data_IF_955237485651
#
_entry.id   IF_955237485651
#
_cell.length_a   1.000
_cell.length_b   1.000
_cell.length_c   1.000
_cell.angle_alpha   90.00
_cell.angle_beta   90.00
_cell.angle_gamma   90.00
#
_symmetry.space_group_name_H-M   'P 1'
#
loop_
_entity.id
_entity.type
_entity.pdbx_description
1 polymer ?
#
# COMPACT_ATOMS: atom_id res chain seq x y z
N UNK A 1 -31.46 29.62 -9.32
CA UNK A 1 -30.14 29.98 -9.77
C UNK A 1 -29.92 28.52 -9.40
N UNK A 2 -29.05 28.41 -10.22
CA UNK A 2 -28.37 27.40 -11.34
C UNK A 2 -27.78 26.67 -9.89
N UNK A 3 -27.90 25.91 -8.51
CA UNK A 3 -27.45 25.31 -7.93
C UNK A 3 -25.59 24.48 -8.26
N UNK A 4 -24.36 24.29 -7.77
CA UNK A 4 -23.38 24.23 -7.99
C UNK A 4 -23.55 22.74 -7.35
N UNK A 5 -23.80 21.46 -8.76
CA UNK A 5 -23.71 20.11 -8.24
C UNK A 5 -22.39 19.79 -8.09
N UNK A 6 -21.99 19.05 -7.70
CA UNK A 6 -21.05 18.37 -7.71
C UNK A 6 -20.92 16.78 -7.18
N UNK A 7 -20.16 15.80 -7.96
CA UNK A 7 -20.33 14.31 -7.54
C UNK A 7 -18.64 13.88 -6.53
N UNK A 8 -18.91 13.13 -5.42
CA UNK A 8 -18.22 13.36 -4.28
C UNK A 8 -17.13 12.37 -4.79
N UNK A 9 -17.54 11.16 -5.54
CA UNK A 9 -16.17 10.45 -6.11
C UNK A 9 -15.44 11.19 -7.36
N UNK A 10 -15.71 12.55 -7.43
CA UNK A 10 -15.04 13.49 -8.16
C UNK A 10 -13.76 14.40 -7.19
N UNK A 11 -14.60 14.66 -5.85
CA UNK A 11 -14.13 15.14 -5.06
C UNK A 11 -12.37 14.26 -4.37
N UNK A 12 -12.79 13.27 -4.24
CA UNK A 12 -11.51 12.30 -4.05
C UNK A 12 -10.43 12.09 -4.53
N UNK A 13 -9.34 12.85 -3.87
CA UNK A 13 -8.04 13.36 -4.26
C UNK A 13 -7.91 14.77 -4.81
N UNK A 14 -8.96 15.33 -4.53
CA UNK A 14 -8.73 16.75 -5.29
C UNK A 14 -7.78 17.41 -4.55
N UNK A 15 -7.09 18.40 -4.57
CA UNK A 15 -5.89 18.94 -3.91
C UNK A 15 -7.00 21.02 -3.36
N UNK A 16 -6.50 20.65 -2.38
CA UNK A 16 -7.48 21.69 -0.84
C UNK A 16 -6.14 22.74 -1.42
N UNK A 17 -6.66 24.06 -1.41
CA UNK A 17 -5.70 24.92 -1.44
C UNK A 17 -6.52 26.47 -0.43
N UNK A 18 -5.52 26.82 0.10
CA UNK A 18 -5.82 28.05 1.00
C UNK A 18 -5.89 29.19 -0.17
N UNK A 19 -6.75 30.80 0.14
CA UNK A 19 -6.82 31.84 -0.33
C UNK A 19 -5.16 32.31 -0.83
N UNK A 20 -4.06 31.87 -0.07
CA UNK A 20 -2.89 32.50 -0.89
C UNK A 20 -2.43 31.82 -1.77
N UNK A 21 -2.99 30.60 -2.29
CA UNK A 21 -2.77 29.28 -3.61
C UNK A 21 -1.71 28.23 -2.96
N UNK A 22 -1.75 28.54 -1.84
CA UNK A 22 -0.71 27.56 -1.06
C UNK A 22 -1.39 25.91 -1.06
N UNK A 23 -1.06 24.70 -1.20
CA UNK A 23 -1.68 23.39 -1.40
C UNK A 23 -1.36 22.90 -0.04
N UNK A 24 -2.39 22.62 0.82
CA UNK A 24 -3.26 22.87 2.15
C UNK A 24 -2.99 20.86 2.30
N UNK A 25 -4.16 19.99 1.13
CA UNK A 25 -4.07 18.81 0.94
C UNK A 25 -4.85 18.25 0.10
N UNK A 26 -5.20 17.12 0.42
CA UNK A 26 -6.35 16.89 -0.49
C UNK A 26 -7.14 15.90 0.05
N UNK A 27 -8.11 15.87 -0.67
CA UNK A 27 -9.99 15.54 -0.36
C UNK A 27 -9.96 13.80 0.01
N UNK A 28 -9.95 13.28 0.80
CA UNK A 28 -10.18 12.06 1.39
C UNK A 28 -12.11 11.28 1.34
N UNK A 29 -12.50 11.95 1.99
CA UNK A 29 -14.01 12.14 2.25
C UNK A 29 -14.56 13.19 1.94
N UNK A 30 -16.42 13.17 2.07
CA UNK A 30 -17.23 14.54 2.65
C UNK A 30 -18.21 14.11 3.60
N UNK A 31 -17.95 14.51 4.89
CA UNK A 31 -19.01 13.96 5.72
C UNK A 31 -20.23 15.12 5.69
N UNK A 32 -21.65 14.09 5.90
CA UNK A 32 -22.72 14.36 6.47
C UNK A 32 -23.10 14.25 7.24
N UNK A 33 -24.01 14.84 8.16
CA UNK A 33 -25.03 14.56 8.86
C UNK A 33 -26.83 14.76 8.54
N UNK A 34 -27.31 13.16 9.07
CA UNK A 34 -28.82 13.45 8.46
C UNK A 34 -29.34 14.28 9.35
N UNK A 35 -30.65 14.85 8.82
CA UNK A 35 -31.19 15.46 9.34
C UNK A 35 -32.70 14.75 9.64
N UNK A 36 -33.34 15.32 11.03
CA UNK A 36 -34.50 15.26 11.12
C UNK A 36 -35.92 14.69 9.87
N UNK A 37 -35.62 15.91 9.42
CA UNK A 37 -36.35 16.07 7.67
C UNK A 37 -35.75 16.67 6.56
N UNK A 38 -35.60 15.91 5.42
CA UNK A 38 -34.74 15.90 4.47
C UNK A 38 -33.67 15.68 4.21
N UNK A 39 -32.78 16.24 2.98
CA UNK A 39 -31.58 15.54 2.45
C UNK A 39 -30.58 15.33 3.78
N UNK A 40 -29.30 14.40 3.91
CA UNK A 40 -28.29 15.04 4.98
C UNK A 40 -27.45 16.23 4.81
N UNK A 41 -27.34 17.09 5.60
CA UNK A 41 -26.83 18.27 5.62
C UNK A 41 -24.72 17.98 5.38
N UNK A 42 -24.04 18.57 4.67
CA UNK A 42 -22.76 18.07 3.91
C UNK A 42 -22.38 19.18 5.49
N UNK A 43 -21.70 18.54 6.26
CA UNK A 43 -20.77 19.46 7.10
C UNK A 43 -19.62 19.86 6.93
N UNK A 44 -18.64 19.01 5.98
CA UNK A 44 -17.21 19.56 5.55
C UNK A 44 -16.50 18.45 4.99
N UNK A 45 -15.54 18.63 5.13
CA UNK A 45 -14.28 17.77 4.07
C UNK A 45 -13.61 16.80 4.87
N UNK A 46 -13.02 15.76 5.20
CA UNK A 46 -11.98 14.92 5.48
C UNK A 46 -10.83 15.09 4.65
N UNK A 47 -9.63 15.83 5.06
CA UNK A 47 -8.73 16.41 4.00
C UNK A 47 -7.54 15.68 4.57
N UNK A 48 -6.78 15.21 3.78
CA UNK A 48 -5.41 14.69 4.03
C UNK A 48 -4.00 15.90 4.12
N UNK A 49 -3.36 16.17 4.92
CA UNK A 49 -2.62 17.34 5.03
C UNK A 49 -1.21 17.02 5.24
N UNK A 50 -0.17 17.28 4.21
CA UNK A 50 1.05 16.94 4.03
C UNK A 50 1.83 15.94 5.46
N UNK A 51 2.26 14.72 5.99
CA UNK A 51 2.30 13.99 6.44
C UNK A 51 1.13 12.97 7.27
N UNK A 52 0.37 12.70 6.19
CA UNK A 52 -0.95 11.52 6.39
C UNK A 52 -2.05 12.08 7.79
N UNK A 53 -1.59 13.38 8.14
CA UNK A 53 -2.59 13.57 8.77
C UNK A 53 -3.60 14.22 7.97
N UNK A 54 -5.36 13.49 8.75
CA UNK A 54 -6.61 13.78 7.98
C UNK A 54 -7.17 15.12 8.92
N UNK A 55 -7.26 15.48 8.69
CA UNK A 55 -8.09 17.27 9.17
C UNK A 55 -9.42 17.64 9.00
N UNK A 56 -10.30 17.92 9.56
CA UNK A 56 -11.93 18.26 9.17
C UNK A 56 -11.95 19.56 8.99
N UNK A 57 -12.12 20.34 7.40
CA UNK A 57 -12.62 21.37 6.74
C UNK A 57 -14.07 21.55 6.74
N UNK A 58 -14.67 22.26 7.67
CA UNK A 58 -16.23 22.80 7.69
C UNK A 58 -16.38 23.40 6.35
N UNK A 59 -17.52 22.69 5.81
CA UNK A 59 -18.47 22.75 4.42
C UNK A 59 -17.98 24.44 4.27
N UNK A 60 -18.61 25.15 5.32
CA UNK A 60 -18.26 26.79 5.05
C UNK A 60 -17.21 27.50 5.12
N UNK A 61 -16.27 26.67 5.18
CA UNK A 61 -14.68 27.55 4.40
C UNK A 61 -14.42 27.31 3.38
N UNK A 62 -15.48 26.14 2.67
CA UNK A 62 -15.00 25.84 0.83
C UNK A 62 -15.64 26.94 0.31
N UNK A 63 -14.94 28.03 -0.46
CA UNK A 63 -15.51 29.05 -0.94
C UNK A 63 -15.58 28.81 -2.53
N UNK A 64 -14.63 27.45 -3.37
CA UNK A 64 -14.99 27.23 -4.52
C UNK A 64 -14.92 25.58 -4.76
N UNK A 65 -15.61 24.69 -5.71
CA UNK A 65 -15.35 23.72 -5.91
C UNK A 65 -15.14 23.67 -7.58
N UNK A 66 -13.87 23.97 -7.91
CA UNK A 66 -13.54 23.47 -9.39
C UNK A 66 -12.75 22.17 -9.88
N UNK A 67 -12.56 21.74 -11.02
CA UNK A 67 -12.22 20.91 -11.98
C UNK A 67 -11.14 20.28 -11.08
N UNK A 68 -10.94 19.11 -10.31
CA UNK A 68 -9.77 18.98 -8.85
C UNK A 68 -9.02 19.57 -8.53
N UNK A 69 -9.68 20.81 -7.84
CA UNK A 69 -9.41 22.03 -6.82
C UNK A 69 -10.50 22.41 -6.32
N UNK A 70 -9.99 22.25 -4.94
CA UNK A 70 -11.43 23.04 -3.67
C UNK A 70 -10.51 24.06 -3.05
N UNK A 71 -11.02 25.49 -3.22
CA UNK A 71 -10.43 26.46 -3.02
C UNK A 71 -11.31 26.74 -1.40
N UNK A 72 -10.18 27.00 -0.34
CA UNK A 72 -10.84 27.56 1.26
C UNK A 72 -10.79 28.88 1.94
N UNK A 73 -11.38 29.14 2.78
CA UNK A 73 -11.03 30.43 3.30
C UNK A 73 -10.38 29.84 4.67
N UNK A 74 -9.24 31.04 5.20
CA UNK A 74 -9.15 31.21 6.63
C UNK A 74 -8.51 30.38 6.75
N UNK A 75 -7.89 29.98 7.96
CA UNK A 75 -6.99 28.94 9.11
C UNK A 75 -7.59 27.80 9.34
N UNK A 76 -6.85 26.78 8.46
CA UNK A 76 -7.36 25.05 8.99
C UNK A 76 -6.54 25.03 10.28
N UNK A 77 -7.82 24.50 10.76
CA UNK A 77 -7.13 23.55 12.05
C UNK A 77 -6.82 22.17 11.78
N UNK A 78 -5.53 22.41 12.50
CA UNK A 78 -4.59 20.58 12.27
C UNK A 78 -5.12 20.00 12.78
N UNK A 79 -6.43 19.81 13.80
CA UNK A 79 -6.59 18.81 14.64
C UNK A 79 -7.02 17.36 14.00
N UNK A 80 -6.79 16.08 14.29
CA UNK A 80 -7.43 14.89 13.74
C UNK A 80 -8.39 15.13 13.87
N UNK A 81 -9.14 14.41 12.51
CA UNK A 81 -10.21 14.20 12.50
C UNK A 81 -10.70 13.16 13.45
N UNK A 82 -11.74 13.19 14.13
CA UNK A 82 -12.72 12.03 14.81
C UNK A 82 -13.46 11.95 14.21
N UNK A 83 -14.10 10.69 13.95
CA UNK A 83 -15.87 11.15 13.09
C UNK A 83 -16.56 11.26 14.62
N UNK A 84 -17.60 12.08 14.88
CA UNK A 84 -18.52 12.07 15.82
C UNK A 84 -19.70 11.47 15.52
N UNK A 85 -19.97 11.06 16.78
CA UNK A 85 -21.55 10.46 17.01
C UNK A 85 -22.58 11.11 16.29
N UNK A 86 -23.17 10.69 14.78
CA UNK A 86 -24.04 11.27 14.03
C UNK A 86 -23.44 11.85 12.74
N UNK A 87 -21.84 11.58 12.50
CA UNK A 87 -21.65 12.34 10.86
C UNK A 87 -21.82 10.73 10.39
N UNK A 88 -21.96 10.91 8.88
CA UNK A 88 -21.68 9.95 7.90
C UNK A 88 -20.82 10.04 6.87
N UNK A 89 -19.84 9.61 6.71
CA UNK A 89 -18.40 9.99 5.58
C UNK A 89 -19.37 9.11 3.95
N UNK A 90 -19.46 10.03 3.69
CA UNK A 90 -20.02 9.78 2.07
C UNK A 90 -19.61 8.62 1.51
N UNK A 91 -18.10 8.83 1.22
CA UNK A 91 -17.38 7.64 0.64
C UNK A 91 -17.45 6.65 1.36
N UNK A 92 -17.04 6.66 2.34
CA UNK A 92 -16.62 5.37 3.62
C UNK A 92 -17.85 4.63 3.94
N UNK A 93 -19.08 5.68 3.93
CA UNK A 93 -20.11 5.14 5.16
C UNK A 93 -20.93 4.69 4.23
N UNK A 94 -21.74 6.03 2.96
CA UNK A 94 -22.86 5.72 2.19
C UNK A 94 -22.37 5.20 1.02
N UNK A 95 -21.60 5.20 0.36
CA UNK A 95 -21.42 4.22 -1.20
C UNK A 95 -21.77 2.79 -0.95
N UNK A 96 -21.90 2.38 -2.13
CA UNK A 96 -22.65 0.72 -1.83
C UNK A 96 -23.79 0.57 -0.81
N UNK A 97 -24.48 1.38 -0.12
CA UNK A 97 -25.21 1.47 0.73
C UNK A 97 -26.87 0.94 -0.30
N UNK A 98 -27.49 -0.17 -0.03
CA UNK A 98 -28.62 -0.36 -0.57
C UNK A 98 -30.07 0.38 -0.09
N UNK A 99 -30.88 1.02 -1.87
CA UNK A 99 -32.17 1.63 -1.36
C UNK A 99 -33.18 1.42 -1.96
N UNK A 100 -34.19 1.99 -1.64
CA UNK A 100 -35.41 1.02 -2.17
C UNK A 100 -36.00 2.77 -2.69
N UNK A 101 -36.36 2.19 -4.18
CA UNK A 101 -37.56 3.32 -4.40
C UNK A 101 -38.56 3.89 -4.20
N UNK A 102 -39.34 5.19 -3.29
CA UNK A 102 -40.15 5.27 -2.57
C UNK A 102 -41.72 4.94 -3.37
N UNK A 103 -41.97 5.54 -4.38
CA UNK A 103 -42.71 5.74 -5.90
C UNK A 103 -42.54 4.40 -6.93
N UNK A 104 -42.22 3.00 -6.40
CA UNK A 104 -41.44 1.93 -7.17
C UNK A 104 -40.26 2.14 -7.90
N UNK A 105 -39.98 1.21 -8.43
CA UNK A 105 -38.36 0.75 -9.54
C UNK A 105 -37.88 -0.71 -8.23
N UNK A 106 -38.02 -0.95 -7.70
CA UNK A 106 -37.08 -1.57 -6.79
C UNK A 106 -35.84 -1.48 -5.73
N UNK A 107 -35.30 -2.25 -5.79
CA UNK A 107 -33.57 -1.57 -4.78
C UNK A 107 -33.11 -1.55 -5.97
N UNK A 108 -32.33 -0.64 -5.51
CA UNK A 108 -31.01 -0.25 -6.25
C UNK A 108 -29.77 -0.24 -5.04
N UNK A 109 -28.09 0.27 -5.26
CA UNK A 109 -27.04 0.34 -5.03
C UNK A 109 -26.46 1.67 -5.10
N UNK A 110 -26.14 2.59 -4.02
CA UNK A 110 -25.90 3.94 -4.31
C UNK A 110 -24.49 3.84 -4.67
N UNK A 111 -24.11 4.20 -6.08
CA UNK A 111 -22.88 4.04 -6.60
C UNK A 111 -21.96 5.90 -6.09
N UNK A 112 -22.55 6.96 -6.91
CA UNK A 112 -22.33 8.14 -6.44
C UNK A 112 -23.34 9.00 -5.89
N UNK A 113 -22.44 9.94 -4.71
CA UNK A 113 -23.64 11.24 -4.37
C UNK A 113 -23.47 12.16 -4.97
N UNK A 114 -24.09 12.81 -5.43
CA UNK A 114 -23.60 14.63 -5.80
C UNK A 114 -24.42 15.39 -4.23
N UNK A 115 -23.51 16.66 -4.36
CA UNK A 115 -23.78 17.40 -3.14
C UNK A 115 -24.03 18.85 -4.13
N UNK A 116 -24.90 19.26 -3.62
CA UNK A 116 -25.86 20.99 -3.99
C UNK A 116 -25.51 21.87 -3.13
N UNK A 117 -24.94 22.89 -3.42
CA UNK A 117 -24.82 24.39 -2.99
C UNK A 117 -26.53 24.74 -3.00
N UNK A 118 -27.25 24.92 -1.91
CA UNK A 118 -28.33 25.08 -1.75
C UNK A 118 -28.34 27.07 -1.48
N UNK A 119 -27.57 27.09 -0.69
CA UNK A 119 -27.34 28.95 -0.34
C UNK A 119 -26.08 28.73 0.00
N UNK A 120 -25.58 30.03 0.05
CA UNK A 120 -24.03 30.04 -0.02
C UNK A 120 -23.46 29.85 1.32
N UNK A 121 -22.53 28.83 1.15
CA UNK A 121 -22.29 28.10 2.21
C UNK A 121 -22.69 26.79 2.67
N UNK A 122 -23.94 26.36 2.42
CA UNK A 122 -25.38 25.81 3.14
C UNK A 122 -25.26 24.13 1.71
N UNK A 123 -24.56 23.06 2.09
CA UNK A 123 -24.34 22.11 1.24
C UNK A 123 -25.39 20.92 1.64
N UNK A 124 -26.23 20.61 0.65
CA UNK A 124 -26.68 19.05 0.84
C UNK A 124 -26.39 17.58 -0.24
N UNK A 125 -27.04 16.76 0.56
CA UNK A 125 -26.99 15.60 -0.41
C UNK A 125 -28.07 15.65 -1.88
N UNK A 126 -27.74 16.26 -2.83
CA UNK A 126 -29.01 16.68 -3.83
C UNK A 126 -29.65 15.30 -4.10
N UNK A 127 -28.44 14.70 -5.23
CA UNK A 127 -28.94 13.15 -6.25
C UNK A 127 -28.10 12.47 -5.54
N UNK A 128 -28.65 10.96 -6.19
CA UNK A 128 -28.14 9.80 -5.55
C UNK A 128 -27.66 9.28 -7.23
N UNK A 129 -26.31 8.76 -7.40
CA UNK A 129 -26.39 7.82 -8.85
C UNK A 129 -26.59 6.45 -7.93
N UNK A 130 -27.55 5.50 -8.88
CA UNK A 130 -27.66 4.03 -8.45
C UNK A 130 -27.49 3.43 -9.09
N UNK A 131 -26.99 1.86 -8.87
CA UNK A 131 -27.23 0.76 -9.95
C UNK A 131 -27.93 -0.11 -9.17
N UNK A 132 -29.24 -0.53 -10.43
CA UNK A 132 -29.80 -1.32 -10.22
C UNK A 132 -29.75 -2.97 -10.30
N UNK A 133 -29.91 -4.06 -9.72
CA UNK A 133 -29.87 -5.27 -9.97
C UNK A 133 -29.87 -5.84 -11.02
N UNK A 134 -29.03 -6.66 -11.49
CA UNK A 134 -28.99 -7.08 -13.34
C UNK A 134 -30.46 -8.54 -13.12
N UNK A 135 -30.85 -8.16 -14.43
CA UNK A 135 -32.25 -8.80 -14.38
C UNK A 135 -31.90 -9.59 -15.87
N UNK A 136 -30.70 -9.76 -16.33
CA UNK A 136 -30.06 -10.83 -17.12
C UNK A 136 -28.71 -11.99 -16.61
N UNK A 137 -28.65 -12.75 -17.14
CA UNK A 137 -27.64 -13.51 -16.32
C UNK A 137 -26.96 -13.28 -17.70
N UNK A 138 -26.95 -12.55 -18.58
CA UNK A 138 -25.32 -12.52 -19.51
C UNK A 138 -24.30 -11.47 -18.88
N UNK A 139 -23.29 -12.27 -18.77
CA UNK A 139 -21.96 -11.33 -18.47
C UNK A 139 -21.69 -9.95 -18.76
N UNK A 140 -21.95 -9.83 -20.37
CA UNK A 140 -21.55 -8.79 -21.13
C UNK A 140 -23.05 -7.71 -21.22
N UNK A 141 -23.93 -7.73 -20.13
CA UNK A 141 -24.80 -6.70 -20.16
C UNK A 141 -24.42 -6.24 -18.95
N UNK A 142 -24.15 -4.61 -18.97
CA UNK A 142 -24.11 -3.85 -17.55
C UNK A 142 -25.25 -3.55 -16.82
N UNK A 143 -25.57 -3.96 -15.72
CA UNK A 143 -26.64 -3.26 -14.82
C UNK A 143 -26.86 -1.53 -15.09
N UNK A 144 -28.36 -1.86 -15.06
CA UNK A 144 -29.01 -0.61 -15.79
C UNK A 144 -28.32 0.29 -14.62
N UNK A 145 -28.67 1.88 -14.62
CA UNK A 145 -28.02 3.05 -13.78
C UNK A 145 -29.41 3.84 -13.62
N UNK A 146 -29.43 4.59 -12.60
CA UNK A 146 -30.27 5.50 -12.46
C UNK A 146 -30.17 6.71 -11.74
N UNK A 147 -30.72 7.87 -11.70
CA UNK A 147 -30.70 9.09 -10.87
C UNK A 147 -31.82 9.14 -9.80
N UNK A 148 -31.92 9.06 -9.11
CA UNK A 148 -32.72 9.83 -7.83
C UNK A 148 -32.30 10.83 -6.93
N UNK A 149 -33.34 11.61 -6.55
CA UNK A 149 -33.08 12.70 -5.79
C UNK A 149 -33.47 11.59 -4.32
N UNK A 150 -32.80 12.82 -2.84
CA UNK A 150 -32.83 12.01 -1.73
C UNK A 150 -34.06 11.53 -0.71
N UNK A 151 -34.78 12.70 -1.40
CA UNK A 151 -36.18 12.60 -0.90
C UNK A 151 -36.92 11.05 -1.88
N UNK A 152 -36.67 10.66 -2.96
CA UNK A 152 -37.37 9.50 -3.60
C UNK A 152 -36.66 8.32 -3.66
N UNK A 153 -35.84 8.23 -2.42
CA UNK A 153 -35.16 6.80 -1.62
C UNK A 153 -35.68 6.36 -0.22
N UNK A 154 -35.50 5.13 0.10
CA UNK A 154 -35.42 4.93 1.43
C UNK A 154 -34.31 4.15 1.59
N UNK A 155 -33.05 4.13 2.50
CA UNK A 155 -32.01 3.33 2.84
C UNK A 155 -32.61 2.37 3.53
N UNK A 156 -32.41 1.14 2.90
CA UNK A 156 -32.54 0.07 3.51
C UNK A 156 -31.56 -0.16 4.76
N UNK A 157 -31.46 0.31 6.10
CA UNK A 157 -30.65 0.32 7.34
C UNK A 157 -30.94 -0.66 7.97
N UNK A 158 -29.81 -1.86 7.32
CA UNK A 158 -29.52 -2.65 8.90
C UNK A 158 -27.86 -2.18 9.50
N UNK A 159 -27.56 -1.97 10.84
CA UNK A 159 -26.61 -1.49 10.75
C UNK A 159 -25.84 -2.70 10.48
N UNK A 160 -24.96 -2.68 9.66
CA UNK A 160 -23.67 -3.31 9.54
C UNK A 160 -23.79 -4.18 8.21
N UNK A 161 -24.97 -4.06 6.90
CA UNK A 161 -25.36 -4.72 5.92
C UNK A 161 -24.02 -4.12 4.67
N UNK A 162 -23.50 -4.80 4.32
CA UNK A 162 -22.27 -4.88 3.53
C UNK A 162 -22.55 -3.94 2.12
N UNK A 163 -22.10 -2.78 2.15
CA UNK A 163 -21.88 -1.80 0.91
C UNK A 163 -20.86 -2.60 0.06
N UNK A 164 -21.11 -2.39 -1.41
CA UNK A 164 -20.16 -3.17 -2.26
C UNK A 164 -18.87 -2.59 -2.22
N UNK A 165 -17.79 -3.03 -1.50
CA UNK A 165 -16.36 -2.74 -1.74
C UNK A 165 -15.86 -2.88 -3.12
N UNK A 166 -16.46 -2.72 -4.14
CA UNK A 166 -16.45 -2.37 -5.40
C UNK A 166 -16.62 -0.74 -5.70
N UNK A 167 -17.57 -0.08 -5.31
CA UNK A 167 -17.85 1.10 -5.47
C UNK A 167 -16.42 1.88 -4.10
N UNK A 168 -16.08 1.70 -3.24
CA UNK A 168 -14.61 1.82 -2.89
C UNK A 168 -13.73 1.74 -3.63
N UNK A 169 -13.44 0.72 -4.28
CA UNK A 169 -12.05 0.67 -5.10
C UNK A 169 -12.09 1.44 -6.48
N UNK A 170 -13.67 1.68 -6.68
CA UNK A 170 -13.54 2.75 -8.00
C UNK A 170 -12.85 4.35 -7.42
N UNK A 171 -13.90 4.35 -5.96
CA UNK A 171 -13.20 5.96 -5.76
C UNK A 171 -11.43 6.34 -5.48
N UNK A 172 -11.17 4.55 -4.83
CA UNK A 172 -9.84 4.87 -4.45
C UNK A 172 -8.54 4.11 -5.45
N UNK A 173 -8.91 3.77 -7.13
CA UNK A 173 -8.26 3.38 -7.95
C UNK A 173 -6.87 4.30 -8.57
N UNK A 174 -7.25 5.22 -8.33
CA UNK A 174 -5.83 6.27 -8.56
C UNK A 174 -5.22 6.34 -7.64
N UNK A 175 -5.26 6.02 -6.40
CA UNK A 175 -4.12 6.31 -5.30
C UNK A 175 -2.78 5.42 -5.31
N UNK A 176 -2.34 5.76 -4.89
CA UNK A 176 -0.45 5.25 -5.09
C UNK A 176 -0.41 4.16 -3.56
N UNK A 177 0.07 2.97 -3.89
CA UNK A 177 0.06 1.80 -2.55
C UNK A 177 -0.48 2.18 -0.98
N UNK A 178 0.56 2.96 -0.94
CA UNK A 178 1.10 3.37 0.36
C UNK A 178 -0.35 4.54 1.05
N UNK A 179 -1.12 5.28 -0.12
CA UNK A 179 -2.27 5.87 0.41
C UNK A 179 -3.44 5.16 0.14
N UNK A 180 -3.78 4.09 -0.53
CA UNK A 180 -4.78 2.89 -0.41
C UNK A 180 -4.71 2.28 1.14
N UNK A 181 -3.50 2.10 1.77
CA UNK A 181 -3.25 1.10 2.40
C UNK A 181 -3.59 1.86 4.07
N UNK A 182 -2.80 3.54 3.57
CA UNK A 182 -3.15 4.09 4.98
C UNK A 182 -4.88 4.15 5.40
N UNK A 183 -5.98 4.52 3.78
CA UNK A 183 -7.12 4.60 3.79
C UNK A 183 -7.87 3.38 3.93
N UNK A 184 -7.25 1.92 4.14
CA UNK A 184 -7.74 0.49 4.59
C UNK A 184 -7.92 0.90 6.21
N UNK A 185 -6.75 0.91 6.53
CA UNK A 185 -6.13 1.41 7.82
C UNK A 185 -7.53 1.87 8.85
N UNK A 186 -8.44 3.04 7.94
CA UNK A 186 -9.39 3.90 8.31
C UNK A 186 -10.66 3.03 8.60
N UNK A 187 -10.71 1.81 7.86
CA UNK A 187 -11.69 1.12 7.68
C UNK A 187 -12.43 -0.06 8.84
N UNK A 188 -13.46 -0.57 9.24
CA UNK A 188 -13.42 -1.34 10.70
C UNK A 188 -12.84 -3.00 9.41
N UNK A 189 -12.57 -3.87 10.49
CA UNK A 189 -12.31 -4.98 10.32
C UNK A 189 -12.71 -5.54 9.09
N UNK A 190 -13.97 -5.65 9.12
CA UNK A 190 -15.18 -6.73 7.80
C UNK A 190 -14.47 -5.73 6.64
N UNK A 191 -14.66 -4.50 6.53
CA UNK A 191 -14.51 -3.99 5.67
C UNK A 191 -13.85 -3.27 4.78
N UNK A 192 -12.61 -3.70 5.72
CA UNK A 192 -10.97 -3.96 5.00
C UNK A 192 -11.05 -5.31 4.26
N UNK A 193 -11.15 -6.26 4.96
CA UNK A 193 -11.32 -7.52 4.40
C UNK A 193 -12.37 -7.57 3.35
N UNK A 194 -13.21 -6.73 3.09
CA UNK A 194 -14.03 -6.98 1.67
C UNK A 194 -13.62 -6.30 1.06
N UNK A 195 -12.71 -5.21 0.98
CA UNK A 195 -12.19 -4.04 -0.07
C UNK A 195 -11.00 -4.76 -0.31
N UNK A 196 -10.46 -5.47 0.17
CA UNK A 196 -9.16 -6.43 0.04
C UNK A 196 -9.53 -7.79 -1.07
N UNK A 197 -10.65 -8.46 -0.60
CA UNK A 197 -11.04 -9.42 -1.08
C UNK A 197 -11.72 -8.68 -2.99
N UNK A 198 -11.56 -7.55 -3.28
CA UNK A 198 -12.06 -7.27 -4.53
C UNK A 198 -10.91 -6.38 -4.95
N UNK A 199 -9.78 -6.31 -4.41
CA UNK A 199 -8.56 -5.88 -5.45
C UNK A 199 -8.10 -6.95 -5.83
N UNK A 200 -7.41 -6.80 -7.06
CA UNK A 200 -6.72 -7.59 -8.07
C UNK A 200 -5.21 -7.85 -7.39
N UNK A 201 -4.76 -8.96 -7.47
CA UNK A 201 -3.73 -9.59 -6.67
C UNK A 201 -2.55 -8.89 -5.86
N UNK A 202 -2.08 -8.21 -7.89
CA UNK A 202 -0.81 -7.21 -8.22
C UNK A 202 -1.36 -5.87 -7.38
N UNK A 203 -2.60 -5.62 -6.98
CA UNK A 203 -2.80 -4.20 -6.43
C UNK A 203 -2.98 -4.43 -4.94
N UNK A 204 -3.35 -5.97 -4.39
CA UNK A 204 -3.74 -6.46 -2.60
C UNK A 204 -1.98 -6.31 -2.45
N UNK A 205 -1.01 -7.17 -3.00
CA UNK A 205 0.13 -7.24 -3.05
C UNK A 205 0.85 -5.85 -2.73
N UNK A 206 1.25 -4.73 -3.61
CA UNK A 206 1.66 -3.50 -3.43
C UNK A 206 0.65 -3.09 -2.29
N UNK A 207 -0.36 -3.10 -1.61
CA UNK A 207 -0.83 -2.22 -0.14
C UNK A 207 -0.28 -2.91 0.75
N UNK A 208 -0.13 -4.24 1.02
CA UNK A 208 -0.21 -4.98 2.06
C UNK A 208 1.38 -4.85 1.87
N UNK A 209 1.90 -4.50 1.35
CA UNK A 209 3.73 -4.18 1.79
C UNK A 209 3.93 -3.03 2.02
N UNK A 210 3.05 -2.18 1.88
CA UNK A 210 2.73 -0.70 2.43
C UNK A 210 1.82 -1.08 4.16
N UNK A 211 1.61 -1.67 4.12
CA UNK A 211 0.14 -2.03 5.79
C UNK A 211 1.51 -2.50 6.76
N UNK A 212 1.14 -2.23 7.84
CA UNK A 212 1.73 -2.97 8.91
C UNK A 212 1.34 -4.34 9.44
N UNK A 213 2.19 -5.32 10.22
CA UNK A 213 2.00 -6.54 10.30
C UNK A 213 0.73 -7.18 10.71
N UNK A 214 0.75 -6.24 11.52
CA UNK A 214 -0.68 -7.07 12.25
C UNK A 214 -1.82 -6.69 11.29
N UNK A 215 -2.03 -5.76 10.26
CA UNK A 215 -2.97 -5.90 9.49
C UNK A 215 -2.77 -6.68 8.25
N UNK A 216 -1.49 -6.85 7.84
CA UNK A 216 -1.15 -7.60 6.68
C UNK A 216 -1.55 -9.14 7.33
N UNK A 217 -1.30 -9.64 8.51
CA UNK A 217 -1.91 -10.64 8.63
C UNK A 217 -3.37 -11.36 9.00
N UNK A 218 -3.97 -10.14 9.74
CA UNK A 218 -5.60 -9.82 9.74
C UNK A 218 -6.58 -9.83 7.96
N UNK A 219 -5.98 -9.29 7.42
CA UNK A 219 -6.15 -9.34 5.67
C UNK A 219 -6.00 -10.53 5.23
N UNK A 220 -4.53 -11.30 5.01
CA UNK A 220 -4.37 -12.50 4.83
C UNK A 220 -4.87 -13.33 5.15
N UNK A 221 -4.87 -13.61 6.58
CA UNK A 221 -6.31 -14.88 7.31
C UNK A 221 -7.53 -14.82 6.45
N UNK A 222 -7.87 -13.61 6.07
CA UNK A 222 -9.29 -14.02 5.66
C UNK A 222 -9.12 -14.19 4.02
N UNK A 223 -8.45 -14.72 3.13
CA UNK A 223 -8.11 -14.81 1.92
C UNK A 223 -7.89 -16.72 2.32
N UNK A 224 -8.98 -16.91 1.15
CA UNK A 224 -8.59 -18.38 0.50
C UNK A 224 -6.77 -18.88 0.19
N UNK A 225 -6.36 -19.95 0.47
CA UNK A 225 -4.95 -20.40 0.40
C UNK A 225 -4.37 -20.03 -1.63
N UNK A 226 -5.07 -20.18 -2.19
CA UNK A 226 -5.20 -19.90 -3.68
C UNK A 226 -4.61 -18.69 -3.91
N UNK A 227 -5.73 -17.86 -3.54
CA UNK A 227 -5.53 -16.44 -3.49
C UNK A 227 -4.54 -15.85 -3.05
N UNK A 228 -4.47 -16.47 -1.86
CA UNK A 228 -3.31 -15.82 -0.77
C UNK A 228 -1.79 -16.00 -1.53
N UNK A 229 -1.52 -17.40 -1.80
CA UNK A 229 -0.40 -17.90 -3.00
C UNK A 229 -0.35 -16.79 -4.21
N UNK A 230 -1.45 -16.69 -4.68
CA UNK A 230 -1.40 -15.56 -5.93
C UNK A 230 -1.02 -14.07 -5.78
N UNK A 231 -1.27 -13.83 -4.06
CA UNK A 231 -0.99 -12.67 -4.01
C UNK A 231 0.62 -12.84 -3.46
N UNK A 232 0.80 -13.42 -2.65
CA UNK A 232 2.69 -13.70 -2.64
C UNK A 232 3.53 -13.85 -4.00
N UNK A 233 2.94 -14.53 -5.11
CA UNK A 233 3.61 -14.48 -6.28
C UNK A 233 4.23 -13.09 -6.93
N UNK A 234 3.12 -12.25 -6.12
CA UNK A 234 3.58 -10.42 -6.87
C UNK A 234 3.78 -9.49 -5.86
N UNK A 235 4.19 -9.96 -4.77
CA UNK A 235 4.74 -9.56 -3.29
C UNK A 235 6.34 -9.44 -3.62
N UNK A 236 7.06 -8.06 -3.10
CA UNK A 236 8.39 -8.24 -3.26
C UNK A 236 9.16 -9.68 -2.25
N UNK A 237 9.65 -10.37 -2.83
CA UNK A 237 10.55 -11.71 -2.10
C UNK A 237 10.90 -11.34 -0.59
N UNK A 238 10.96 -9.95 -0.46
CA UNK A 238 11.14 -9.95 1.14
C UNK A 238 10.54 -9.76 2.20
N UNK A 239 9.51 -8.92 1.49
CA UNK A 239 8.37 -8.61 1.97
C UNK A 239 7.12 -10.26 1.98
N UNK A 240 7.36 -10.55 1.22
CA UNK A 240 6.23 -11.51 1.24
C UNK A 240 6.95 -12.92 1.73
N UNK A 241 8.63 -13.00 2.32
CA UNK A 241 8.95 -13.97 3.18
C UNK A 241 8.64 -13.40 4.88
N UNK A 242 8.91 -11.85 4.78
CA UNK A 242 8.49 -11.17 6.34
C UNK A 242 7.06 -11.44 6.69
N UNK A 243 5.69 -11.45 5.85
CA UNK A 243 4.70 -12.13 5.55
C UNK A 243 4.39 -13.80 6.12
N UNK A 244 4.75 -14.43 5.02
CA UNK A 244 4.94 -16.10 5.33
C UNK A 244 5.49 -16.22 6.67
N UNK A 245 6.70 -15.63 7.34
CA UNK A 245 7.35 -15.68 8.41
C UNK A 245 6.36 -16.16 10.20
N UNK A 246 5.14 -14.79 9.61
CA UNK A 246 4.34 -14.33 10.67
C UNK A 246 2.94 -15.93 11.06
N UNK A 247 2.91 -17.11 9.81
CA UNK A 247 1.88 -17.79 9.73
C UNK A 247 2.64 -18.93 10.51
N UNK A 248 1.24 -19.81 10.58
CA UNK A 248 2.12 -21.37 11.61
C UNK A 248 2.60 -21.63 10.13
N UNK A 249 3.68 -22.48 10.37
CA UNK A 249 4.64 -23.69 9.57
C UNK A 249 3.76 -24.44 8.54
N UNK A 250 2.52 -25.20 9.25
CA UNK A 250 1.90 -26.00 8.75
C UNK A 250 1.12 -24.75 7.20
N UNK A 251 0.81 -23.86 7.35
CA UNK A 251 0.40 -23.13 6.70
C UNK A 251 1.59 -22.46 5.42
N UNK A 252 2.59 -22.19 5.92
CA UNK A 252 3.71 -21.94 5.13
C UNK A 252 3.88 -22.48 4.55
N UNK A 253 4.55 -23.87 4.51
CA UNK A 253 4.75 -24.72 3.75
C UNK A 253 3.74 -25.10 2.28
N UNK A 254 1.94 -24.87 2.56
CA UNK A 254 0.83 -25.24 1.89
C UNK A 254 0.97 -23.74 0.80
N UNK A 255 1.17 -22.62 1.38
CA UNK A 255 1.49 -21.49 0.54
C UNK A 255 2.35 -21.54 -0.58
N UNK A 256 3.97 -21.97 0.29
CA UNK A 256 4.94 -22.40 -0.52
C UNK A 256 5.13 -23.08 -1.80
N UNK A 257 3.98 -24.53 -1.41
CA UNK A 257 3.80 -25.65 -2.59
C UNK A 257 2.58 -24.91 -3.42
N UNK A 258 1.86 -23.49 -3.64
CA UNK A 258 0.90 -23.56 -4.40
C UNK A 258 1.84 -22.20 -5.15
N UNK A 259 2.17 -20.99 -4.03
CA UNK A 259 3.07 -20.20 -4.56
C UNK A 259 3.68 -20.70 -6.34
N UNK A 260 4.18 -19.83 -7.44
CA UNK A 260 5.19 -20.57 -8.46
C UNK A 260 6.38 -20.90 -8.18
N UNK A 261 6.86 -21.78 -8.67
CA UNK A 261 8.07 -22.41 -8.22
C UNK A 261 9.57 -21.47 -8.09
N UNK A 262 9.70 -20.84 -8.94
CA UNK A 262 10.94 -19.48 -8.75
C UNK A 262 10.85 -18.81 -7.61
N UNK A 263 9.35 -17.85 -7.49
CA UNK A 263 8.88 -17.22 -6.68
C UNK A 263 9.14 -17.70 -5.34
N UNK A 264 8.66 -19.40 -5.20
CA UNK A 264 8.57 -19.90 -3.56
C UNK A 264 10.46 -20.17 -3.21
N UNK A 265 10.93 -20.37 -4.38
CA UNK A 265 12.48 -20.94 -4.06
C UNK A 265 13.17 -19.25 -3.27
N UNK A 266 13.15 -18.24 -3.88
CA UNK A 266 13.14 -17.27 -3.75
C UNK A 266 13.23 -16.94 -2.05
N UNK A 267 11.76 -16.82 -1.61
CA UNK A 267 10.98 -17.14 -0.49
C UNK A 267 11.68 -17.76 0.59
N UNK A 268 11.92 -18.92 0.02
CA UNK A 268 12.73 -20.21 0.96
C UNK A 268 13.71 -19.85 1.29
N UNK A 269 14.56 -18.92 0.25
CA UNK A 269 16.09 -18.48 0.62
C UNK A 269 16.06 -17.53 1.37
N UNK A 270 15.08 -16.59 1.65
CA UNK A 270 15.38 -15.64 2.47
C UNK A 270 14.96 -16.36 3.74
N UNK A 271 14.11 -17.23 4.17
CA UNK A 271 13.14 -17.40 5.23
C UNK A 271 14.50 -18.22 5.74
N UNK A 272 15.41 -18.79 5.18
CA UNK A 272 16.79 -19.48 5.70
C UNK A 272 17.82 -18.42 6.48
N UNK A 273 17.65 -17.15 6.54
CA UNK A 273 18.32 -16.27 6.85
C UNK A 273 17.44 -15.69 8.77
N UNK A 274 18.42 -15.33 9.34
CA UNK A 274 17.69 -14.25 11.08
C UNK A 274 17.41 -13.24 10.12
N UNK A 275 16.30 -12.29 11.01
CA UNK A 275 15.59 -11.37 10.25
C UNK A 275 16.17 -9.95 10.79
N UNK A 276 17.66 -10.18 11.46
CA UNK A 276 18.06 -9.25 11.76
C UNK A 276 19.30 -9.04 11.41
N UNK A 277 19.69 -10.05 10.10
CA UNK A 277 20.91 -9.72 9.19
C UNK A 277 20.41 -9.11 8.28
N UNK A 278 21.81 -9.21 7.36
CA UNK A 278 21.59 -8.89 5.89
C UNK A 278 20.64 -9.68 4.98
N UNK A 279 20.65 -11.03 5.32
CA UNK A 279 20.33 -11.99 4.00
C UNK A 279 18.89 -11.95 4.52
N UNK A 280 18.36 -11.34 5.89
CA UNK A 280 16.64 -11.16 6.05
C UNK A 280 16.39 -9.88 5.92
N UNK A 281 16.67 -9.10 5.79
CA UNK A 281 16.56 -7.72 5.28
C UNK A 281 16.78 -7.52 3.47
N UNK A 282 17.05 -8.43 2.81
CA UNK A 282 17.54 -8.59 1.25
C UNK A 282 15.95 -8.82 0.28
N UNK A 283 16.08 -8.17 -0.64
CA UNK A 283 15.63 -8.56 -1.72
C UNK A 283 16.44 -9.71 -2.19
N UNK A 284 15.92 -10.93 -3.11
CA UNK A 284 16.59 -11.26 -4.35
C UNK A 284 16.28 -10.78 -5.46
N UNK A 285 15.97 -9.89 -6.36
CA UNK A 285 15.60 -9.43 -7.26
C UNK A 285 16.19 -7.89 -7.63
N UNK A 286 17.57 -7.85 -7.32
CA UNK A 286 18.56 -6.70 -7.89
C UNK A 286 18.43 -6.87 -9.62
N UNK A 287 19.19 -5.67 -9.97
CA UNK A 287 19.10 -5.53 -11.07
C UNK A 287 20.44 -5.98 -11.51
N UNK A 288 20.59 -7.14 -11.82
CA UNK A 288 21.68 -8.14 -12.74
C UNK A 288 21.86 -8.16 -13.99
N UNK A 289 23.40 -8.06 -14.31
CA UNK A 289 24.13 -8.03 -15.31
C UNK A 289 25.22 -8.48 -15.35
N UNK A 290 25.67 -8.50 -16.41
CA UNK A 290 26.66 -9.43 -16.85
C UNK A 290 28.08 -7.80 -17.23
N UNK A 291 29.30 -8.07 -16.55
CA UNK A 291 30.51 -7.62 -16.98
C UNK A 291 30.59 -6.94 -18.56
N UNK A 292 30.17 -7.67 -19.82
CA UNK A 292 29.87 -7.49 -21.51
C UNK A 292 28.82 -6.65 -21.77
N UNK A 293 27.62 -6.27 -20.74
CA UNK A 293 26.58 -5.65 -20.61
C UNK A 293 26.76 -4.20 -20.84
N UNK A 294 26.06 -3.40 -21.51
CA UNK A 294 26.38 -1.89 -21.89
C UNK A 294 25.41 -1.29 -21.11
N UNK A 295 25.87 0.45 -21.10
CA UNK A 295 25.13 1.17 -20.32
C UNK A 295 24.06 1.42 -20.99
N UNK A 296 23.69 0.79 -22.63
CA UNK A 296 21.93 1.36 -22.61
C UNK A 296 21.40 0.22 -22.38
N UNK A 297 21.78 -1.00 -22.32
CA UNK A 297 21.11 -2.62 -21.42
C UNK A 297 20.79 -2.71 -20.13
N UNK A 298 22.01 -1.15 -19.27
CA UNK A 298 21.65 -1.23 -18.11
C UNK A 298 20.47 0.34 -17.91
N UNK A 299 20.60 0.86 -18.24
CA UNK A 299 19.84 1.63 -18.47
C UNK A 299 18.41 1.22 -19.29
N UNK A 300 17.75 0.18 -19.58
CA UNK A 300 17.10 -0.19 -19.95
C UNK A 300 16.34 -1.04 -19.01
N UNK A 301 17.21 -1.49 -18.21
CA UNK A 301 16.61 -2.58 -17.05
C UNK A 301 16.28 -1.64 -16.36
N UNK A 302 17.20 -0.73 -15.78
CA UNK A 302 16.67 0.35 -14.19
C UNK A 302 15.22 1.26 -14.37
N UNK A 303 14.93 1.37 -15.92
CA UNK A 303 13.40 2.01 -16.66
C UNK A 303 12.27 1.72 -16.42
N UNK A 304 12.01 0.16 -16.16
CA UNK A 304 11.08 -0.54 -15.82
C UNK A 304 10.17 0.01 -14.66
N UNK A 305 8.64 0.53 -15.22
CA UNK A 305 8.06 0.80 -14.34
C UNK A 305 7.75 0.59 -13.21
N UNK A 306 7.97 -1.24 -13.15
CA UNK A 306 7.38 -1.98 -11.61
C UNK A 306 8.76 -2.37 -10.52
N UNK A 307 9.86 -1.32 -11.20
CA UNK A 307 11.17 -1.83 -10.51
C UNK A 307 10.81 -0.40 -9.55
N UNK A 308 11.39 -1.03 -8.16
CA UNK A 308 11.47 0.05 -7.14
C UNK A 308 12.37 0.95 -7.05
N UNK A 309 12.07 2.55 -6.35
CA UNK A 309 13.21 3.25 -7.50
C UNK A 309 14.67 2.94 -6.12
N UNK A 310 14.61 2.44 -4.91
CA UNK A 310 15.96 1.86 -4.80
C UNK A 310 16.79 0.77 -5.04
N UNK A 311 15.78 -0.66 -5.52
CA UNK A 311 16.30 -0.89 -6.40
C UNK A 311 17.23 -0.41 -8.23
N UNK A 312 16.41 0.31 -8.58
CA UNK A 312 16.32 1.12 -9.74
C UNK A 312 18.04 2.28 -9.64
N UNK A 313 18.32 2.28 -8.55
CA UNK A 313 19.51 3.20 -7.97
C UNK A 313 20.83 2.62 -8.76
N UNK A 314 21.08 1.38 -8.53
CA UNK A 314 22.36 0.74 -9.41
C UNK A 314 22.03 -0.52 -10.02
N UNK A 315 23.07 -0.82 -11.11
CA UNK A 315 22.77 -2.57 -11.38
C UNK A 315 24.21 -3.19 -10.44
N UNK A 316 23.74 -4.58 -10.60
CA UNK A 316 25.03 -5.36 -10.36
C UNK A 316 25.72 -6.21 -11.34
N UNK A 317 26.94 -6.21 -11.08
CA UNK A 317 27.34 -6.83 -12.13
C UNK A 317 28.49 -8.17 -12.05
N UNK A 318 27.89 -9.05 -12.32
CA UNK A 318 28.36 -10.46 -11.96
C UNK A 318 28.23 -11.66 -12.92
N UNK A 319 29.21 -12.75 -12.66
CA UNK A 319 29.29 -13.49 -13.78
C UNK A 319 28.23 -14.31 -13.57
N UNK A 320 28.45 -15.28 -14.43
CA UNK A 320 27.10 -16.20 -14.39
C UNK A 320 27.11 -17.27 -13.88
N UNK A 321 25.60 -17.78 -13.09
CA UNK A 321 24.44 -17.50 -13.93
C UNK A 321 24.17 -15.69 -13.32
N UNK A 322 22.62 -15.41 -13.63
CA UNK A 322 22.67 -14.28 -13.89
C UNK A 322 21.61 -13.78 -13.09
N UNK A 323 21.38 -15.10 -11.92
CA UNK A 323 20.08 -14.76 -10.83
C UNK A 323 20.39 -15.24 -9.70
N UNK A 324 20.23 -14.68 -8.58
CA UNK A 324 20.61 -15.03 -6.90
C UNK A 324 20.30 -16.69 -7.04
N UNK A 325 21.59 -17.37 -6.07
CA UNK A 325 23.07 -16.97 -5.71
C UNK A 325 23.45 -16.84 -7.42
N UNK A 326 24.24 -16.20 -7.69
CA UNK A 326 24.91 -15.87 -8.67
C UNK A 326 26.60 -16.61 -9.07
N UNK A 327 26.92 -16.27 -9.98
CA UNK A 327 28.59 -15.98 -10.22
C UNK A 327 29.10 -15.20 -9.42
N UNK A 328 30.51 -15.25 -9.62
CA UNK A 328 31.14 -14.02 -8.61
C UNK A 328 30.85 -12.89 -8.66
N UNK A 329 30.63 -11.97 -7.91
CA UNK A 329 30.31 -10.48 -7.78
C UNK A 329 31.30 -10.29 -7.86
N UNK A 330 31.12 -8.78 -9.08
CA UNK A 330 32.05 -8.08 -9.60
C UNK A 330 32.05 -6.57 -9.03
N UNK A 331 30.81 -6.38 -9.00
CA UNK A 331 31.03 -4.81 -8.60
C UNK A 331 29.54 -4.19 -8.78
N UNK A 332 29.16 -2.65 -8.40
CA UNK A 332 27.78 -1.99 -8.95
C UNK A 332 27.87 -1.24 -9.94
N UNK A 333 27.40 -0.76 -10.58
CA UNK A 333 27.15 0.69 -10.93
C UNK A 333 25.97 1.44 -11.12
N UNK A 334 26.33 2.47 -10.44
CA UNK A 334 25.15 3.68 -10.16
C UNK A 334 24.64 4.46 -11.45
N UNK A 335 23.37 4.54 -11.42
CA UNK A 335 22.45 4.43 -12.67
C UNK A 335 23.14 6.21 -12.76
N UNK A 336 23.06 6.99 -11.89
CA UNK A 336 24.07 8.21 -12.80
C UNK A 336 25.00 8.45 -13.22
N UNK A 337 26.58 7.22 -12.34
CA UNK A 337 27.31 6.68 -13.35
C UNK A 337 27.24 6.60 -14.57
N UNK A 338 25.84 5.83 -15.21
CA UNK A 338 25.70 5.39 -16.53
C UNK A 338 25.12 6.94 -17.66
N UNK A 339 24.54 7.61 -16.69
CA UNK A 339 24.34 8.53 -17.63
C UNK A 339 25.50 9.84 -18.23
N UNK A 340 26.70 9.39 -17.59
CA UNK A 340 27.66 10.27 -17.94
C UNK A 340 29.04 9.42 -18.81
N UNK A 341 28.46 8.29 -19.28
CA UNK A 341 29.13 7.50 -20.01
C UNK A 341 28.45 7.34 -21.34
N UNK A 342 29.02 7.03 -22.97
CA UNK A 342 28.60 6.27 -24.05
C UNK A 342 27.83 5.13 -23.73
N UNK A 343 26.58 5.28 -24.44
CA UNK A 343 25.75 3.86 -24.27
C UNK A 343 26.37 3.13 -24.54
N UNK A 344 27.08 2.76 -25.24
CA UNK A 344 27.76 1.43 -25.86
C UNK A 344 29.17 1.10 -25.37
N UNK A 345 29.12 1.74 -23.96
CA UNK A 345 30.39 1.89 -23.22
C UNK A 345 30.08 0.50 -22.02
N UNK A 346 31.01 -0.59 -21.67
CA UNK A 346 30.71 -1.86 -21.22
C UNK A 346 30.75 -1.82 -19.62
N UNK A 347 29.19 -1.93 -18.98
CA UNK A 347 29.63 -2.15 -17.46
C UNK A 347 30.70 -2.43 -16.73
N UNK A 348 31.22 -3.03 -17.29
CA UNK A 348 32.59 -4.13 -16.64
C UNK A 348 33.64 -3.23 -16.72
N UNK A 349 33.85 -1.91 -17.54
CA UNK A 349 35.16 -0.96 -17.28
C UNK A 349 34.39 0.27 -16.70
N UNK A 350 33.06 0.60 -15.95
CA UNK A 350 32.99 1.58 -15.31
C UNK A 350 32.45 0.96 -13.96
N UNK A 351 32.54 0.19 -13.60
CA UNK A 351 32.69 -0.56 -11.77
C UNK A 351 33.03 0.90 -10.26
N UNK A 352 31.87 0.75 -10.20
CA UNK A 352 32.14 1.44 -8.57
C UNK A 352 33.42 0.24 -7.65
N UNK A 353 34.46 0.70 -7.29
CA UNK A 353 35.55 0.12 -6.59
C UNK A 353 35.53 0.06 -5.00
N UNK A 354 34.91 1.37 -4.81
CA UNK A 354 34.85 1.73 -3.65
C UNK A 354 33.80 1.63 -2.36
N UNK A 355 32.51 0.76 -2.89
CA UNK A 355 31.55 0.05 -2.51
C UNK A 355 31.62 -1.11 -1.95
N UNK A 356 32.37 -1.74 -1.22
CA UNK A 356 32.24 -3.23 -0.86
C UNK A 356 30.96 -3.90 -0.12
N UNK A 357 30.92 -5.32 -0.56
CA UNK A 357 29.48 -5.66 0.03
C UNK A 357 29.67 -6.33 1.15
N UNK A 358 28.07 -6.50 1.73
CA UNK A 358 28.34 -6.65 2.62
C UNK A 358 27.93 -8.37 2.87
N UNK A 359 28.16 -9.23 3.78
CA UNK A 359 27.50 -10.22 3.95
C UNK A 359 26.63 -10.82 4.49
N UNK A 360 25.78 -11.91 3.94
CA UNK A 360 24.82 -12.27 4.42
C UNK A 360 24.39 -12.34 5.98
N UNK A 361 25.69 -12.66 6.58
CA UNK A 361 25.68 -12.48 8.16
C UNK A 361 25.68 -11.83 8.76
N UNK A 362 25.87 -10.06 8.04
CA UNK A 362 26.25 -9.05 8.56
C UNK A 362 24.97 -8.65 9.31
N UNK A 363 25.25 -7.92 10.56
CA UNK A 363 23.88 -7.67 11.51
C UNK A 363 23.15 -6.26 10.60
N UNK A 364 21.98 -6.36 10.93
CA UNK A 364 21.23 -5.37 10.56
C UNK A 364 21.86 -3.40 11.14
N UNK A 365 22.62 -3.79 12.09
CA UNK A 365 23.33 -2.35 12.62
C UNK A 365 24.46 -1.93 11.54
N UNK A 366 25.01 -3.48 11.26
CA UNK A 366 26.43 -3.08 10.33
C UNK A 366 25.79 -2.73 8.89
N UNK A 367 24.96 -3.22 8.40
CA UNK A 367 23.95 -3.02 6.98
C UNK A 367 23.73 -1.30 7.29
N UNK A 368 23.45 -0.99 8.24
CA UNK A 368 22.33 0.57 8.38
C UNK A 368 23.79 1.49 8.28
N UNK A 369 24.44 1.01 9.17
CA UNK A 369 26.14 1.52 9.53
C UNK A 369 26.31 1.70 8.26
N UNK A 370 27.45 0.97 7.55
CA UNK A 370 27.33 0.89 6.31
C UNK A 370 26.41 1.74 4.91
N UNK A 371 25.61 1.70 4.97
CA UNK A 371 24.58 2.53 3.80
C UNK A 371 24.60 3.84 4.59
N UNK A 372 24.36 4.23 5.88
CA UNK A 372 24.45 5.61 6.30
C UNK A 372 25.97 6.17 6.47
N UNK A 373 26.91 5.62 6.47
CA UNK A 373 28.55 5.85 5.88
C UNK A 373 28.64 6.63 5.04
N UNK A 374 28.31 5.85 3.04
CA UNK A 374 28.58 6.11 2.43
C UNK A 374 27.09 6.78 1.53
N UNK A 375 26.27 6.79 2.02
CA UNK A 375 25.13 7.69 1.38
C UNK A 375 24.59 6.96 0.45
N UNK A 376 24.24 5.13 0.94
CA UNK A 376 24.06 4.36 -0.16
C UNK A 376 22.26 4.63 -0.26
N UNK A 377 21.79 3.71 -1.22
CA UNK A 377 20.30 3.51 -1.44
C UNK A 377 20.05 2.45 -1.49
N UNK A 378 20.99 1.48 -1.87
CA UNK A 378 20.90 0.18 -2.03
C UNK A 378 22.25 -0.74 -1.50
N UNK A 379 22.21 -1.59 -0.87
CA UNK A 379 23.66 -2.51 -0.60
C UNK A 379 23.89 -3.80 -0.87
N UNK A 380 24.57 -4.44 -1.95
CA UNK A 380 25.16 -5.62 -2.46
C UNK A 380 25.60 -6.66 -1.19
N UNK A 381 24.43 -7.65 -1.26
CA UNK A 381 24.83 -8.79 -0.05
C UNK A 381 25.45 -10.16 -1.11
N UNK A 382 26.57 -10.57 0.02
CA UNK A 382 27.57 -11.52 -0.89
C UNK A 382 27.37 -12.78 0.30
N UNK A 383 27.80 -14.00 -0.61
CA UNK A 383 27.75 -15.29 0.22
C UNK A 383 29.43 -15.45 0.57
N UNK A 384 29.83 -16.84 1.21
CA UNK A 384 30.83 -16.91 1.65
C UNK A 384 31.79 -16.96 0.29
N UNK A 385 31.50 -17.72 -0.93
CA UNK A 385 32.26 -17.81 -2.35
C UNK A 385 32.13 -16.44 -2.71
N UNK A 386 31.42 -15.23 -2.48
CA UNK A 386 31.83 -13.73 -2.69
C UNK A 386 30.60 -13.69 -4.05
N UNK A 387 29.56 -15.04 -3.78
CA UNK A 387 28.32 -14.61 -4.89
C UNK A 387 27.41 -13.29 -4.55
N UNK A 388 26.58 -12.63 -5.66
CA UNK A 388 25.86 -11.92 -4.95
C UNK A 388 24.68 -12.66 -4.82
N UNK A 389 23.74 -12.68 -3.75
CA UNK A 389 22.44 -13.11 -3.46
C UNK A 389 21.45 -12.43 -3.43
N UNK A 390 21.73 -11.27 -2.95
CA UNK A 390 20.76 -10.12 -3.00
C UNK A 390 21.40 -9.04 -2.72
N UNK A 391 20.22 -7.74 -2.87
CA UNK A 391 20.66 -6.63 -2.37
C UNK A 391 19.37 -5.51 -0.98
N UNK A 392 20.24 -5.34 0.15
CA UNK A 392 19.51 -4.52 0.81
C UNK A 392 19.30 -3.06 0.66
N UNK A 393 17.88 -2.53 0.26
CA UNK A 393 17.32 -1.46 0.16
C UNK A 393 17.53 -0.50 1.40
N UNK A 394 17.46 0.79 1.11
CA UNK A 394 17.32 1.72 2.11
C UNK A 394 15.92 2.04 3.21
N UNK A 395 14.84 1.49 2.55
CA UNK A 395 13.75 1.41 3.22
C UNK A 395 13.28 0.05 3.94
N UNK A 396 13.78 -0.89 3.59
CA UNK A 396 14.35 -2.10 4.87
C UNK A 396 14.80 -1.67 5.94
N UNK A 397 15.85 -0.88 5.38
CA UNK A 397 16.25 -0.50 6.82
C UNK A 397 15.70 0.25 7.59
N UNK A 398 14.73 1.73 7.01
CA UNK A 398 14.45 2.27 7.93
C UNK A 398 13.03 2.04 8.27
N UNK A 399 12.66 0.94 7.80
CA UNK A 399 11.48 0.06 8.52
C UNK A 399 12.32 -0.76 9.42
N UNK A 400 13.13 -1.71 9.94
CA UNK A 400 13.63 -1.94 10.80
C UNK A 400 14.34 -1.30 11.69
N UNK A 401 14.94 0.23 11.78
CA UNK A 401 15.47 0.93 12.58
C UNK A 401 14.56 1.70 12.97
N UNK A 402 13.11 1.96 12.58
CA UNK A 402 11.98 3.07 13.42
C UNK A 402 10.99 1.91 13.90
N UNK A 403 10.40 2.69 14.77
CA UNK A 403 9.54 2.16 15.86
C UNK A 403 8.43 1.24 15.25
N UNK A 404 8.00 0.38 15.54
CA UNK A 404 6.75 -0.25 14.92
C UNK A 404 5.66 0.41 14.57
N UNK A 405 5.45 1.26 15.19
CA UNK A 405 4.35 2.06 14.56
C UNK A 405 4.51 3.78 13.81
N UNK A 406 5.84 3.45 13.06
CA UNK A 406 6.09 4.89 12.34
C UNK A 406 5.35 4.99 11.60
N UNK A 407 4.85 3.48 10.62
CA UNK A 407 3.98 4.07 9.76
C UNK A 407 2.43 4.38 10.42
N UNK A 408 2.00 4.10 11.69
CA UNK A 408 1.02 5.11 12.02
C UNK A 408 0.38 5.99 13.10
N UNK A 409 2.08 6.34 13.01
CA UNK A 409 2.37 7.13 14.75
C UNK A 409 1.82 9.00 13.89
N UNK A 410 1.52 9.51 15.00
CA UNK A 410 1.16 10.95 15.03
C UNK A 410 2.17 12.03 14.78
N UNK A 411 3.03 12.61 13.90
CA UNK A 411 3.57 13.49 13.50
C UNK A 411 4.23 14.41 15.29
N UNK A 412 3.23 14.57 15.74
CA UNK A 412 3.12 15.36 16.92
C UNK A 412 3.81 14.55 18.70
N UNK A 413 3.59 13.29 18.21
CA UNK A 413 4.29 12.50 19.34
C UNK A 413 5.82 12.34 18.98
N UNK A 414 6.86 12.71 20.03
CA UNK A 414 8.21 12.90 19.58
C UNK A 414 8.53 10.70 19.95
N UNK A 415 9.47 10.48 19.02
CA UNK A 415 9.92 9.08 18.75
C UNK A 415 10.10 8.55 20.13
N UNK A 416 9.43 7.96 20.63
CA UNK A 416 9.92 7.24 21.85
C UNK A 416 11.11 6.00 21.25
N UNK A 417 11.95 6.27 21.53
CA UNK A 417 12.69 4.68 21.45
C UNK A 417 12.27 3.47 21.79
N UNK A 418 11.66 2.95 20.82
CA UNK A 418 11.09 1.86 20.86
C UNK A 418 12.54 0.83 20.84
N UNK A 419 12.47 -0.55 21.47
CA UNK A 419 13.75 -1.02 20.84
C UNK A 419 13.87 -2.04 19.88
N UNK A 420 14.87 -1.91 18.69
CA UNK A 420 15.05 -2.11 17.31
C UNK A 420 13.90 -3.65 17.38
N UNK A 421 13.45 -4.20 15.96
CA UNK A 421 12.88 -5.35 15.63
C UNK A 421 14.01 -6.72 16.39
N UNK A 422 13.37 -7.34 17.10
CA UNK A 422 14.24 -8.68 17.31
C UNK A 422 12.32 -9.53 17.43
N UNK A 423 13.25 -10.03 16.39
CA UNK A 423 11.90 -11.40 16.46
C UNK A 423 11.91 -12.64 16.90
N UNK A 424 10.83 -12.90 17.82
CA UNK A 424 10.95 -14.02 18.93
C UNK A 424 11.34 -14.84 18.68
N UNK A 425 12.64 -15.80 18.55
CA UNK A 425 13.20 -16.75 18.70
C UNK A 425 12.09 -17.86 18.73
N UNK A 426 12.12 -19.05 17.86
CA UNK A 426 11.91 -20.20 17.77
C UNK A 426 12.31 -20.97 19.28
N UNK A 427 11.77 -21.81 20.01
CA UNK A 427 12.87 -22.83 20.77
C UNK A 427 13.40 -23.92 19.98
N UNK A 428 15.06 -23.83 19.79
CA UNK A 428 15.65 -25.12 19.30
C UNK A 428 14.86 -26.12 19.13
N UNK A 429 14.54 -26.96 18.82
CA UNK A 429 14.03 -28.36 19.06
C UNK A 429 15.04 -28.86 19.33
N UNK A 430 14.86 -29.86 20.66
CA UNK A 430 15.85 -30.14 21.13
C UNK A 430 16.31 -31.67 20.75
N UNK A 431 17.48 -31.92 20.41
CA UNK A 431 18.33 -33.08 20.20
C UNK A 431 17.95 -34.40 21.04
N UNK A 432 17.38 -35.58 20.53
CA UNK A 432 16.94 -36.44 21.55
C UNK A 432 18.42 -37.16 21.81
N UNK A 433 18.74 -37.18 23.45
CA UNK A 433 19.96 -37.80 24.01
C UNK A 433 19.79 -39.27 23.72
N UNK A 434 20.25 -39.82 23.02
CA UNK A 434 20.37 -41.48 22.68
C UNK A 434 20.93 -41.89 24.34
N UNK A 435 20.16 -42.59 24.81
CA UNK A 435 20.77 -43.19 26.05
C UNK A 435 21.54 -44.67 25.57
N UNK A 436 22.43 -44.24 25.98
CA UNK A 436 23.41 -45.91 25.63
C UNK A 436 23.29 -46.70 26.85
N UNK A 437 22.56 -47.75 26.85
CA UNK A 437 22.63 -48.61 27.65
C UNK A 437 23.61 -49.58 27.74
N UNK A 438 24.28 -49.86 28.30
CA UNK A 438 25.38 -50.71 28.12
C UNK A 438 25.77 -50.87 29.57
N UNK A 439 25.65 -52.90 29.68
CA UNK A 439 25.65 -53.16 31.52
C UNK A 439 26.80 -53.61 31.77
N UNK A 440 27.44 -52.85 33.39
CA UNK A 440 27.65 -53.75 34.14
C UNK A 440 28.41 -53.21 35.50
#
# INVERSE_FOLDING_TARGET
MSATRVFVARLAGCSVFDPAGDKVGKVRDVLVVYRRTGAPRVVGLVVEVPGKRRVFVGIGRVTSIGSGQIITNGVITLRRFEQRGGETRVIADLLGRRVSFRHGGGHATIEDVAIDEVSEGDWEVGQLFLRKPKTSPSPFVKPPTAFAAWDDVVEEAGPGEAQSAEHLIAAYSDLVPADLANTLLDLTPERRLEVAGELSDDRLADVLEELPEAEQVEIFTGLDDHRAASVLDQMQPDDAADLIAQLPDERTEQLLTLMEPDEADDVRMLLSYDSDTAGGLMTTEPVIVSADATVAEGLALIRRHELAPALGAAVCVVLPPYEPPTGRFLGMVHFQRMLRYPPNERLGTILDQTTEPVRVDATALEVTRVMATYNLVSVPVVDSAHRLVGVVTIDDVLDHVLPDDWRSQDPDQPLTASRPRGRARRPAIGQSTRSDDGPR
#
